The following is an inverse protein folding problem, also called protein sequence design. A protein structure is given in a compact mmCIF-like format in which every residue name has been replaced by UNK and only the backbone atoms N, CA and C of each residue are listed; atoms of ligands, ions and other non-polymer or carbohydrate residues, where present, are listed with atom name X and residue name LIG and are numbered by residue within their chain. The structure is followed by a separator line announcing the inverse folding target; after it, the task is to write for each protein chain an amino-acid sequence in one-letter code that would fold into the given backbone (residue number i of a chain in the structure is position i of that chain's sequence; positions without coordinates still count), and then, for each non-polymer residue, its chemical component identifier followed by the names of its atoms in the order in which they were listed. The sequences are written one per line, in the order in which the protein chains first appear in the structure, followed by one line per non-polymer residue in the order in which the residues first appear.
data_IF_980936527125
#
_entry.id   IF_980936527125
#
_cell.length_a   1.000
_cell.length_b   1.000
_cell.length_c   1.000
_cell.angle_alpha   90.00
_cell.angle_beta   90.00
_cell.angle_gamma   90.00
#
_symmetry.space_group_name_H-M   'P 1'
#
loop_
_entity.id
_entity.type
_entity.pdbx_description
1 polymer ?
#
# COMPACT_ATOMS: atom_id res chain seq x y z
N UNK A 1 -7.83 -24.01 -26.26
CA UNK A 1 -7.53 -23.15 -27.45
C UNK A 1 -5.85 -23.82 -27.48
N UNK A 2 -5.85 -22.96 -29.15
CA UNK A 2 -4.78 -23.87 -30.09
C UNK A 2 -3.32 -23.99 -28.97
N UNK A 3 -2.58 -24.90 -29.34
CA UNK A 3 -1.30 -24.73 -28.90
C UNK A 3 -0.05 -23.61 -28.67
N UNK A 4 0.50 -23.66 -28.27
CA UNK A 4 1.52 -22.21 -27.63
C UNK A 4 0.87 -21.01 -27.80
N UNK A 5 -0.49 -20.55 -27.10
CA UNK A 5 -1.07 -19.17 -27.33
C UNK A 5 -0.25 -18.62 -26.21
N UNK A 6 0.20 -19.52 -24.63
CA UNK A 6 0.47 -18.68 -24.06
C UNK A 6 1.41 -19.90 -23.49
N UNK A 7 3.09 -18.93 -23.27
CA UNK A 7 3.97 -19.63 -22.91
C UNK A 7 4.54 -18.85 -21.37
N UNK A 8 5.19 -19.88 -20.19
CA UNK A 8 5.97 -19.08 -19.09
C UNK A 8 7.07 -19.95 -19.28
N UNK A 9 7.80 -18.44 -18.98
CA UNK A 9 9.51 -18.34 -19.23
C UNK A 9 9.81 -17.71 -18.12
N UNK A 10 11.14 -18.37 -17.77
CA UNK A 10 11.24 -18.06 -16.63
C UNK A 10 12.48 -17.16 -17.25
N UNK A 11 12.91 -15.91 -17.04
CA UNK A 11 13.72 -15.01 -17.67
C UNK A 11 14.62 -14.09 -16.24
N UNK A 12 15.78 -13.88 -16.47
CA UNK A 12 16.69 -13.06 -15.17
C UNK A 12 15.44 -11.67 -16.26
N UNK A 13 15.47 -10.52 -14.75
CA UNK A 13 15.32 -8.85 -14.94
C UNK A 13 16.45 -8.88 -16.82
N UNK A 14 17.82 -8.72 -16.13
CA UNK A 14 18.51 -8.31 -17.31
C UNK A 14 18.07 -8.59 -18.44
N UNK A 15 17.63 -9.84 -18.99
CA UNK A 15 17.43 -10.24 -20.36
C UNK A 15 16.29 -9.94 -20.36
N UNK A 16 15.55 -9.53 -20.00
CA UNK A 16 14.00 -8.76 -20.12
C UNK A 16 13.93 -7.27 -21.60
N UNK A 17 14.93 -6.53 -21.47
CA UNK A 17 15.17 -5.75 -22.42
C UNK A 17 15.73 -6.49 -23.82
N UNK A 18 15.88 -7.48 -23.96
CA UNK A 18 16.50 -8.15 -24.91
C UNK A 18 15.06 -8.60 -25.79
N UNK A 19 13.79 -9.08 -24.63
CA UNK A 19 12.78 -10.04 -24.99
C UNK A 19 11.97 -8.56 -25.84
N UNK A 20 11.87 -7.36 -24.82
CA UNK A 20 10.96 -6.28 -25.66
C UNK A 20 11.78 -6.07 -26.52
N UNK A 21 12.74 -5.94 -27.35
CA UNK A 21 13.46 -5.27 -28.54
C UNK A 21 12.90 -6.20 -29.81
N UNK A 22 12.77 -7.63 -29.89
CA UNK A 22 12.56 -8.49 -30.33
C UNK A 22 10.83 -7.70 -31.45
N UNK A 23 11.04 -8.07 -32.53
CA UNK A 23 10.03 -7.72 -33.78
C UNK A 23 8.71 -8.28 -33.97
N UNK A 24 8.69 -9.29 -33.50
CA UNK A 24 7.77 -10.26 -33.21
C UNK A 24 6.75 -9.99 -31.11
N UNK A 25 7.23 -8.94 -30.79
CA UNK A 25 6.61 -8.32 -29.37
C UNK A 25 6.21 -7.43 -29.60
N UNK A 26 5.02 -7.34 -29.97
CA UNK A 26 3.90 -6.09 -30.16
C UNK A 26 3.46 -5.41 -29.02
N UNK A 27 4.01 -5.60 -27.90
CA UNK A 27 3.64 -5.08 -26.09
C UNK A 27 3.95 -5.51 -25.68
N UNK A 28 3.77 -5.08 -24.39
CA UNK A 28 4.54 -5.26 -22.77
C UNK A 28 3.46 -4.72 -21.79
N UNK A 29 3.10 -5.87 -20.78
CA UNK A 29 2.32 -4.97 -19.83
C UNK A 29 3.46 -5.48 -18.50
N UNK A 30 3.35 -4.72 -17.58
CA UNK A 30 4.34 -4.95 -16.77
C UNK A 30 3.12 -4.99 -14.74
N UNK A 31 3.59 -6.04 -14.15
CA UNK A 31 2.80 -5.55 -12.53
C UNK A 31 4.65 -5.20 -11.66
N UNK A 32 5.08 -4.15 -11.35
CA UNK A 32 6.05 -4.48 -9.97
C UNK A 32 6.45 -2.81 -9.68
N UNK A 33 7.31 -2.65 -9.55
CA UNK A 33 7.67 -1.68 -8.48
C UNK A 33 7.85 -0.71 -9.94
N UNK A 34 7.85 1.12 -9.17
CA UNK A 34 7.98 2.35 -10.54
C UNK A 34 9.21 2.20 -10.89
N UNK A 35 10.27 1.95 -10.22
CA UNK A 35 11.54 2.06 -11.03
C UNK A 35 11.87 0.90 -12.20
N UNK A 36 11.08 -0.15 -12.08
CA UNK A 36 10.89 -1.35 -12.18
C UNK A 36 9.79 -0.93 -14.27
N UNK A 37 9.06 0.02 -13.65
CA UNK A 37 8.00 0.03 -14.99
C UNK A 37 8.58 1.27 -15.63
N UNK A 38 9.34 2.02 -14.85
CA UNK A 38 10.07 3.16 -15.60
C UNK A 38 11.33 2.83 -16.83
N UNK A 39 11.82 1.29 -16.33
CA UNK A 39 12.91 0.57 -17.05
C UNK A 39 12.13 0.07 -18.26
N UNK A 40 10.85 -0.63 -18.21
CA UNK A 40 10.59 -1.12 -19.32
C UNK A 40 9.65 0.00 -20.05
N UNK A 41 8.87 0.83 -19.97
CA UNK A 41 8.15 1.34 -20.54
C UNK A 41 9.68 2.66 -21.29
N UNK A 42 10.70 3.16 -20.58
CA UNK A 42 11.96 3.29 -21.71
C UNK A 42 12.48 2.64 -22.76
N UNK A 43 12.19 0.82 -22.85
CA UNK A 43 12.98 -0.07 -24.04
C UNK A 43 11.80 0.08 -24.48
N UNK A 44 10.10 -0.47 -24.23
CA UNK A 44 9.36 -0.12 -24.77
C UNK A 44 8.84 1.11 -26.02
N UNK A 45 9.18 2.73 -25.26
CA UNK A 45 9.45 3.03 -25.71
C UNK A 45 10.48 3.82 -27.22
N UNK A 46 11.50 3.35 -26.83
CA UNK A 46 12.24 3.30 -27.77
C UNK A 46 12.12 2.44 -28.96
N UNK A 47 11.35 1.14 -28.86
CA UNK A 47 10.87 0.49 -29.94
C UNK A 47 9.90 0.66 -30.29
N UNK A 48 8.69 1.59 -29.67
CA UNK A 48 7.49 2.15 -30.75
C UNK A 48 6.56 0.88 -30.14
N UNK A 49 6.47 0.21 -28.93
CA UNK A 49 5.92 -0.47 -28.77
C UNK A 49 4.06 -0.16 -27.23
N UNK A 50 3.46 -0.40 -27.41
CA UNK A 50 2.47 -0.22 -26.28
C UNK A 50 2.83 -0.99 -25.15
N UNK A 51 2.61 -0.25 -24.08
CA UNK A 51 3.50 -0.82 -22.99
C UNK A 51 1.40 -0.29 -21.72
N UNK A 52 1.59 -1.47 -20.92
CA UNK A 52 0.31 -1.10 -19.82
C UNK A 52 1.12 -1.43 -18.44
N UNK A 53 1.05 -0.59 -17.59
CA UNK A 53 1.90 -0.15 -16.48
C UNK A 53 1.42 -0.06 -15.54
N UNK A 54 1.35 -1.06 -14.43
CA UNK A 54 0.52 -1.68 -13.09
C UNK A 54 1.62 -1.30 -12.37
N UNK A 55 1.84 -0.17 -11.50
CA UNK A 55 2.75 0.24 -10.17
C UNK A 55 3.01 0.31 -9.31
N UNK A 56 3.50 0.56 -8.21
CA UNK A 56 3.13 0.92 -7.07
C UNK A 56 2.07 1.81 -6.75
N UNK A 57 1.51 1.63 -4.99
CA UNK A 57 0.72 2.76 -4.53
C UNK A 57 1.12 3.06 -3.39
N UNK A 58 -0.02 4.06 -3.13
CA UNK A 58 0.26 4.46 -1.48
C UNK A 58 -1.49 5.11 -1.46
N UNK A 59 -2.11 3.86 -1.40
CA UNK A 59 -3.63 4.73 -1.15
C UNK A 59 -4.16 5.14 -0.10
N UNK A 60 -4.95 6.51 0.21
CA UNK A 60 -5.18 6.93 0.91
C UNK A 60 -6.85 6.43 1.20
N UNK A 61 -6.81 6.15 2.31
CA UNK A 61 -8.25 5.69 2.98
C UNK A 61 -8.42 6.82 3.80
N UNK A 62 -9.13 7.92 3.07
CA UNK A 62 -9.89 8.83 4.31
C UNK A 62 -11.49 8.37 5.01
N UNK A 63 -11.01 9.13 6.12
CA UNK A 63 -12.22 8.78 7.32
C UNK A 63 -12.39 10.30 7.69
N UNK A 64 -13.98 10.18 7.47
CA UNK A 64 -14.58 11.63 7.55
C UNK A 64 -15.38 11.86 8.95
N UNK A 65 -15.61 12.16 9.61
CA UNK A 65 -16.13 12.90 10.77
C UNK A 65 -17.21 12.60 11.62
N UNK A 66 -18.27 12.42 9.92
CA UNK A 66 -19.67 11.27 10.05
C UNK A 66 -19.28 9.79 9.83
N UNK A 67 -18.22 9.28 9.59
CA UNK A 67 -17.53 8.01 9.13
C UNK A 67 -18.56 7.10 10.76
N UNK A 68 -18.57 5.47 9.82
CA UNK A 68 -18.91 4.50 10.68
C UNK A 68 -17.38 4.10 11.25
N UNK A 69 -17.15 4.05 12.53
CA UNK A 69 -15.60 3.81 13.13
C UNK A 69 -15.37 2.61 12.61
N UNK A 70 -16.12 1.89 13.50
CA UNK A 70 -16.09 0.09 13.43
C UNK A 70 -15.88 -0.30 11.77
N UNK A 71 -16.83 -0.04 10.96
CA UNK A 71 -16.94 -0.26 9.67
C UNK A 71 -15.53 0.21 8.85
N UNK A 72 -14.98 1.78 9.06
CA UNK A 72 -13.86 2.28 8.62
C UNK A 72 -12.40 1.43 8.98
N UNK A 73 -12.18 1.38 10.40
CA UNK A 73 -11.19 0.36 11.14
C UNK A 73 -10.97 -0.90 10.54
N UNK A 74 -12.39 -2.14 10.68
CA UNK A 74 -12.33 -3.14 10.27
C UNK A 74 -12.02 -2.81 8.59
N UNK A 75 -12.42 -2.01 7.47
CA UNK A 75 -12.02 -2.16 5.95
C UNK A 75 -10.37 -1.79 6.13
N UNK A 76 -9.87 -0.84 6.91
CA UNK A 76 -8.58 -0.65 6.96
C UNK A 76 -7.36 -1.66 7.01
N UNK A 77 -7.88 -2.43 8.29
CA UNK A 77 -7.17 -3.50 8.80
C UNK A 77 -7.14 -4.36 8.15
N UNK A 78 -8.52 -5.17 7.41
CA UNK A 78 -8.79 -6.13 6.13
C UNK A 78 -8.02 -5.53 4.94
N UNK A 79 -7.88 -4.37 4.92
CA UNK A 79 -7.35 -3.76 3.50
C UNK A 79 -6.00 -3.29 3.30
N UNK A 80 -5.24 -3.56 5.00
CA UNK A 80 -4.29 -3.66 5.22
C UNK A 80 -2.86 -5.04 5.10
N UNK A 81 -4.29 -5.65 5.89
CA UNK A 81 -3.06 -7.32 6.32
C UNK A 81 -3.14 -8.31 5.42
N UNK A 82 -3.78 -7.78 4.67
CA UNK A 82 -4.50 -8.91 3.00
C UNK A 82 -2.94 -9.09 2.69
N UNK A 83 -2.48 -10.49 1.90
CA UNK A 83 -1.17 -10.98 1.94
C UNK A 83 0.29 -10.32 2.45
N UNK A 84 -0.13 -10.16 3.82
CA UNK A 84 0.68 -9.51 4.84
C UNK A 84 1.24 -7.97 4.51
N UNK A 85 0.37 -7.35 3.79
CA UNK A 85 0.58 -5.87 3.63
C UNK A 85 1.04 -5.63 1.51
N UNK A 86 1.46 -6.86 1.38
CA UNK A 86 2.00 -7.08 0.38
C UNK A 86 1.11 -7.18 -0.90
N UNK A 87 0.21 -5.35 -1.49
CA UNK A 87 -0.49 -5.41 -2.58
C UNK A 87 -0.40 -3.78 -3.03
N UNK A 88 -0.85 -3.54 -3.98
CA UNK A 88 -0.31 -2.25 -4.52
C UNK A 88 -1.38 -1.41 -4.27
N UNK A 89 -2.87 -2.08 -4.16
CA UNK A 89 -3.88 -1.20 -3.68
C UNK A 89 -4.22 -1.52 -2.10
N UNK A 90 -3.30 -1.89 -1.08
CA UNK A 90 -3.15 -1.76 0.43
C UNK A 90 -3.83 -0.61 1.01
N UNK A 91 -4.62 -0.72 1.96
CA UNK A 91 -4.80 0.10 2.43
C UNK A 91 -3.30 0.89 3.59
N UNK A 92 -2.53 1.94 3.17
CA UNK A 92 -1.29 2.79 3.13
C UNK A 92 -1.14 3.50 4.21
N UNK A 93 -2.09 4.60 3.59
CA UNK A 93 -2.15 5.90 4.67
C UNK A 93 -3.54 5.83 4.80
N UNK A 94 -3.32 5.93 6.25
CA UNK A 94 -5.19 6.00 6.66
C UNK A 94 -5.18 7.73 7.69
N UNK A 95 -6.26 8.32 6.63
CA UNK A 95 -5.78 9.95 6.92
C UNK A 95 -7.40 10.17 7.95
N UNK A 96 -7.31 10.83 8.99
CA UNK A 96 -8.28 10.31 10.09
C UNK A 96 -8.64 12.47 9.90
N UNK A 97 -10.13 12.83 10.04
CA UNK A 97 -9.98 13.94 10.53
C UNK A 97 -9.54 13.87 12.21
N UNK A 98 -9.72 15.19 12.60
CA UNK A 98 -9.08 15.08 14.17
C UNK A 98 -10.33 14.62 14.96
N UNK A 99 -11.83 14.65 14.52
CA UNK A 99 -12.88 14.65 15.60
C UNK A 99 -12.78 13.01 15.27
N UNK A 100 -12.71 12.18 14.67
CA UNK A 100 -12.41 11.05 15.08
C UNK A 100 -10.83 9.96 14.85
N UNK A 101 -9.72 11.04 14.83
CA UNK A 101 -8.65 10.65 14.85
C UNK A 101 -8.34 9.83 16.28
N UNK A 102 -8.84 9.72 17.51
CA UNK A 102 -8.36 9.26 18.75
C UNK A 102 -9.00 7.78 18.83
N UNK A 103 -10.40 8.61 18.15
CA UNK A 103 -11.62 7.14 18.52
C UNK A 103 -11.04 5.85 17.42
N UNK A 104 -10.58 6.25 16.25
CA UNK A 104 -9.77 5.00 15.39
C UNK A 104 -8.29 4.94 15.82
N UNK A 105 -7.68 5.52 16.28
CA UNK A 105 -6.69 4.83 16.95
C UNK A 105 -6.98 3.99 18.16
N UNK A 106 -7.76 4.47 19.03
CA UNK A 106 -8.13 3.52 19.98
C UNK A 106 -8.57 2.33 19.78
N UNK A 107 -9.43 2.24 18.59
CA UNK A 107 -9.88 0.91 18.12
C UNK A 107 -8.96 0.20 17.21
N UNK A 108 -7.94 0.88 16.71
CA UNK A 108 -6.39 0.18 16.71
C UNK A 108 -6.00 -0.33 17.80
N UNK A 109 -5.91 -0.09 19.00
CA UNK A 109 -5.15 -0.29 20.07
C UNK A 109 -5.75 -1.78 20.42
N UNK A 110 -7.10 -1.60 20.28
CA UNK A 110 -8.47 -2.70 20.88
C UNK A 110 -8.23 -3.84 19.63
N UNK A 111 -8.04 -3.63 18.34
CA UNK A 111 -8.38 -4.57 17.40
C UNK A 111 -6.91 -5.31 17.38
N UNK A 112 -6.05 -4.29 16.62
CA UNK A 112 -4.23 -5.22 16.31
C UNK A 112 -3.93 -6.48 16.77
N UNK A 113 -4.01 -5.75 18.51
CA UNK A 113 -3.21 -6.78 19.40
C UNK A 113 -3.65 -8.05 19.09
N UNK A 114 -5.30 -8.27 18.87
CA UNK A 114 -5.67 -9.57 18.59
C UNK A 114 -5.57 -10.76 17.82
N UNK A 115 -5.00 -10.04 16.41
CA UNK A 115 -4.32 -10.50 15.13
C UNK A 115 -3.09 -11.71 15.25
N UNK A 116 -3.66 -12.81 14.82
CA UNK A 116 -2.53 -13.94 15.02
C UNK A 116 -1.65 -13.64 14.00
N UNK A 117 0.01 -13.70 13.86
CA UNK A 117 0.91 -13.66 12.87
C UNK A 117 0.97 -15.38 13.32
N UNK A 118 1.46 -15.85 11.99
CA UNK A 118 2.32 -16.96 11.88
C UNK A 118 1.89 -18.47 10.56
N UNK A 119 1.99 -19.50 10.36
CA UNK A 119 2.14 -20.42 9.66
C UNK A 119 0.75 -20.00 8.82
N UNK A 120 1.04 -19.93 7.38
CA UNK A 120 -0.27 -19.77 6.71
C UNK A 120 -1.17 -21.21 6.46
N UNK A 121 -0.20 -22.00 6.72
CA UNK A 121 -1.19 -23.38 6.67
C UNK A 121 -1.80 -23.47 8.00
N UNK A 122 -1.64 -22.87 9.07
CA UNK A 122 -2.49 -22.26 10.33
C UNK A 122 -4.10 -21.55 10.53
N UNK A 123 -4.53 -21.57 11.41
CA UNK A 123 -5.89 -20.46 10.99
C UNK A 123 -4.92 -19.06 11.92
N UNK A 124 -4.13 -18.27 10.98
CA UNK A 124 -3.67 -17.20 11.24
C UNK A 124 -4.67 -15.94 10.65
N UNK A 125 -4.16 -14.53 10.96
CA UNK A 125 -4.21 -13.19 10.24
C UNK A 125 -3.27 -12.78 9.40
N UNK A 126 -2.34 -13.25 9.27
CA UNK A 126 -0.99 -12.92 9.01
C UNK A 126 0.12 -13.77 8.72
N UNK A 127 0.56 -14.24 7.78
CA UNK A 127 1.82 -15.06 7.08
C UNK A 127 3.10 -14.13 7.09
N UNK A 128 4.22 -14.78 6.87
CA UNK A 128 5.14 -14.00 6.51
C UNK A 128 5.37 -13.40 5.41
N UNK A 129 5.85 -12.35 4.90
CA UNK A 129 6.74 -11.80 3.62
C UNK A 129 7.00 -12.56 2.85
N UNK A 130 7.28 -11.76 1.44
CA UNK A 130 7.61 -12.83 0.56
C UNK A 130 9.44 -13.15 0.61
N UNK A 131 9.87 -12.33 1.31
CA UNK A 131 11.50 -12.31 1.49
C UNK A 131 12.11 -12.00 2.87
N UNK A 132 13.09 -11.95 3.08
CA UNK A 132 14.17 -11.59 4.53
C UNK A 132 14.33 -9.97 3.87
N UNK A 133 14.96 -9.59 2.35
CA UNK A 133 14.79 -8.20 2.05
C UNK A 133 13.97 -7.73 1.79
N UNK A 134 12.78 -7.74 1.85
CA UNK A 134 11.70 -7.39 1.70
C UNK A 134 11.01 -7.26 2.97
N UNK A 135 11.27 -8.11 4.08
CA UNK A 135 11.18 -7.85 5.30
C UNK A 135 12.16 -6.85 6.11
N UNK A 136 13.03 -7.26 5.82
CA UNK A 136 14.03 -5.87 6.19
C UNK A 136 14.07 -4.18 5.80
N UNK A 137 14.31 -4.41 4.32
CA UNK A 137 13.02 -2.94 4.09
C UNK A 137 12.40 -2.62 4.59
N UNK A 138 11.10 -3.49 4.89
CA UNK A 138 9.51 -2.82 5.91
C UNK A 138 10.48 -2.04 6.96
N UNK A 139 10.98 -2.97 7.68
CA UNK A 139 11.75 -2.25 8.97
C UNK A 139 12.58 -1.32 9.04
N UNK A 140 12.93 -0.97 7.88
CA UNK A 140 14.17 0.12 7.91
C UNK A 140 12.79 1.20 7.41
N UNK A 141 12.12 1.09 6.44
CA UNK A 141 11.06 2.23 6.20
C UNK A 141 10.59 2.61 7.24
N UNK A 142 10.36 1.54 8.30
CA UNK A 142 9.39 1.98 9.92
C UNK A 142 10.53 2.88 10.90
N UNK A 143 11.47 2.12 11.09
CA UNK A 143 12.82 2.94 11.57
C UNK A 143 12.96 4.02 11.55
N UNK A 144 13.18 4.46 10.11
CA UNK A 144 12.83 5.88 9.14
C UNK A 144 11.82 7.02 9.29
N UNK A 145 10.81 5.90 9.53
CA UNK A 145 9.20 6.68 10.16
C UNK A 145 9.28 7.32 11.29
N UNK A 146 9.87 6.29 12.17
CA UNK A 146 9.89 7.01 13.91
C UNK A 146 11.11 7.47 14.26
N UNK A 147 12.41 7.68 13.77
CA UNK A 147 13.04 8.55 13.71
C UNK A 147 13.00 9.92 13.29
N UNK A 148 11.77 10.24 12.17
CA UNK A 148 11.68 11.30 11.46
C UNK A 148 10.11 11.75 12.44
N UNK A 149 9.55 11.19 13.75
CA UNK A 149 8.98 11.31 14.81
C UNK A 149 7.64 11.17 14.56
N UNK A 150 7.41 10.11 13.71
CA UNK A 150 6.39 8.81 13.86
C UNK A 150 6.41 8.01 15.20
N UNK A 151 4.76 8.21 15.59
CA UNK A 151 4.80 7.62 16.96
C UNK A 151 4.38 6.13 16.29
N UNK A 152 4.97 5.14 17.19
CA UNK A 152 5.44 3.41 17.30
C UNK A 152 4.30 2.91 18.08
N UNK A 153 3.13 2.78 17.79
CA UNK A 153 1.88 1.99 18.81
C UNK A 153 2.12 0.66 18.93
N UNK A 154 2.45 0.07 18.21
CA UNK A 154 2.62 -1.74 18.09
C UNK A 154 3.19 -2.19 16.85
N UNK A 155 3.64 -2.98 17.12
CA UNK A 155 4.69 -3.92 16.07
C UNK A 155 6.11 -2.96 16.28
N UNK A 156 6.42 -2.81 14.85
CA UNK A 156 7.55 -2.00 14.52
C UNK A 156 8.88 -3.28 15.17
N UNK A 157 8.97 -4.44 15.12
CA UNK A 157 10.04 -5.00 15.25
C UNK A 157 10.27 -6.25 14.21
N UNK A 158 11.94 -6.82 14.18
CA UNK A 158 11.70 -8.15 13.48
C UNK A 158 11.81 -9.43 14.96
N UNK A 159 10.34 -9.93 14.55
CA UNK A 159 10.58 -11.31 15.53
C UNK A 159 11.47 -12.33 15.43
N UNK A 160 11.92 -13.39 16.39
CA UNK A 160 13.03 -14.07 16.90
C UNK A 160 12.32 -15.35 16.08
N UNK A 161 11.39 -15.30 14.88
CA UNK A 161 10.95 -16.44 14.30
C UNK A 161 11.80 -16.49 12.99
N UNK A 162 12.13 -17.97 12.91
CA UNK A 162 12.49 -18.87 11.37
C UNK A 162 11.52 -18.00 10.01
N UNK A 163 12.09 -17.31 9.16
CA UNK A 163 11.04 -16.47 8.07
C UNK A 163 10.85 -15.39 7.98
N UNK A 164 10.13 -14.91 7.05
CA UNK A 164 10.50 -13.50 6.62
C UNK A 164 9.25 -12.63 7.80
N UNK A 165 8.99 -12.97 8.68
CA UNK A 165 8.04 -12.58 9.37
C UNK A 165 7.70 -10.84 9.69
N UNK A 166 7.08 -10.25 9.76
CA UNK A 166 6.78 -9.00 9.89
C UNK A 166 5.61 -8.77 11.04
N UNK A 167 5.27 -8.57 12.12
CA UNK A 167 4.53 -8.14 12.91
C UNK A 167 3.48 -7.23 12.33
N UNK A 168 1.96 -6.72 12.04
CA UNK A 168 1.39 -5.94 11.99
C UNK A 168 1.61 -4.68 12.97
N UNK A 169 2.08 -3.61 12.36
CA UNK A 169 2.92 -2.02 12.77
C UNK A 169 1.47 -0.91 12.51
N UNK A 170 1.83 -0.34 13.32
CA UNK A 170 0.96 0.80 13.63
C UNK A 170 1.72 1.82 13.83
N UNK A 171 1.70 3.07 13.11
CA UNK A 171 2.41 4.36 13.11
C UNK A 171 1.49 5.08 13.54
N UNK A 172 1.72 6.56 14.42
CA UNK A 172 0.60 7.32 14.62
C UNK A 172 1.38 8.93 13.98
N UNK A 173 0.35 9.71 14.20
CA UNK A 173 0.96 11.08 13.99
C UNK A 173 1.86 11.00 12.56
N UNK A 174 1.89 10.17 11.70
CA UNK A 174 2.26 10.45 10.28
C UNK A 174 2.52 11.61 9.76
N UNK A 175 2.81 12.18 9.04
CA UNK A 175 3.11 13.34 8.53
C UNK A 175 3.84 13.28 7.17
N UNK A 176 3.72 14.52 6.16
CA UNK A 176 4.67 14.85 4.78
C UNK A 176 6.21 15.11 5.18
N UNK A 177 7.07 14.60 4.36
CA UNK A 177 7.72 14.35 4.67
C UNK A 177 8.87 13.12 5.49
N UNK A 178 7.65 12.48 5.89
CA UNK A 178 8.42 10.62 6.36
C UNK A 178 8.35 10.06 5.51
N UNK A 179 8.77 9.45 5.64
CA UNK A 179 8.51 7.58 4.92
C UNK A 179 7.87 6.93 4.46
N UNK A 180 6.75 6.97 5.85
CA UNK A 180 5.47 5.90 5.87
C UNK A 180 4.52 7.04 5.53
N UNK A 181 4.60 8.13 4.91
CA UNK A 181 3.59 9.04 4.17
C UNK A 181 4.11 9.27 2.69
N UNK A 182 5.70 8.98 2.26
CA UNK A 182 6.22 9.86 1.28
C UNK A 182 6.36 8.60 -0.04
N UNK A 183 6.48 7.46 0.46
CA UNK A 183 6.90 6.37 -0.07
C UNK A 183 5.71 5.08 0.23
N UNK A 184 6.09 4.31 -0.72
CA UNK A 184 4.79 3.03 -0.68
C UNK A 184 5.81 2.14 0.33
N UNK A 185 5.13 1.98 1.57
CA UNK A 185 5.25 0.22 2.71
C UNK A 185 5.20 -0.41 1.79
N UNK A 186 5.30 -1.71 1.29
CA UNK A 186 4.84 -3.19 0.55
C UNK A 186 4.92 -4.22 1.89
N UNK A 187 4.60 -3.59 2.98
CA UNK A 187 4.75 -4.52 4.39
C UNK A 187 3.36 -4.42 5.09
N UNK A 188 3.15 -5.43 6.49
CA UNK A 188 1.75 -5.14 7.23
C UNK A 188 1.96 -3.69 8.19
N UNK A 189 1.72 -2.46 7.43
CA UNK A 189 2.15 -1.40 8.32
C UNK A 189 0.98 -0.05 7.80
N UNK A 190 0.18 0.34 9.43
CA UNK A 190 -0.92 1.09 8.95
C UNK A 190 -0.23 2.51 9.77
N UNK A 191 -0.19 3.56 8.43
CA UNK A 191 -0.08 4.82 8.97
C UNK A 191 -1.09 5.51 8.77
N UNK A 192 -1.09 6.18 10.51
CA UNK A 192 -2.65 7.07 10.91
C UNK A 192 -1.98 8.27 10.77
N UNK A 193 -2.86 9.70 9.84
CA UNK A 193 -2.61 10.84 9.71
C UNK A 193 -3.10 11.45 9.99
N UNK A 194 -2.97 12.40 10.64
CA UNK A 194 -4.53 13.72 11.19
C UNK A 194 -4.82 14.67 10.11
N UNK A 195 -6.07 14.93 9.71
CA UNK A 195 -6.18 16.17 9.03
C UNK A 195 -7.35 17.19 9.91
N UNK A 196 -6.69 18.64 9.82
CA UNK A 196 -8.05 19.04 10.64
C UNK A 196 -9.16 19.06 10.33
N UNK A 197 -9.43 19.27 9.12
CA UNK A 197 -10.90 19.14 8.20
C UNK A 197 -10.84 17.89 7.25
N UNK A 198 -11.74 18.06 6.42
CA UNK A 198 -12.12 17.41 5.34
C UNK A 198 -11.18 17.90 3.95
N UNK A 199 -10.90 19.02 3.89
CA UNK A 199 -10.27 20.15 2.70
C UNK A 199 -8.89 19.39 3.22
N UNK A 200 -8.35 19.38 4.37
CA UNK A 200 -6.86 19.07 4.23
C UNK A 200 -7.01 17.30 4.54
N UNK A 201 -8.00 16.92 4.61
CA UNK A 201 -8.00 15.35 4.34
C UNK A 201 -7.77 14.82 2.99
N UNK A 202 -8.25 15.72 2.14
CA UNK A 202 -8.23 15.98 0.60
C UNK A 202 -6.50 15.87 0.08
N UNK A 203 -6.52 17.09 0.26
CA UNK A 203 -5.14 17.80 0.53
C UNK A 203 -3.92 16.75 0.65
N UNK A 204 -4.01 16.31 1.63
CA UNK A 204 -2.95 14.74 1.95
C UNK A 204 -3.30 13.68 0.85
N UNK A 205 -4.56 13.13 1.19
CA UNK A 205 -4.57 12.30 -0.34
C UNK A 205 -3.77 12.31 -1.07
N UNK A 206 -4.19 13.77 -1.92
CA UNK A 206 -3.33 14.16 -2.81
C UNK A 206 -1.98 14.00 -3.45
N UNK A 207 -1.18 14.50 -1.91
CA UNK A 207 -0.24 15.03 -1.84
C UNK A 207 0.69 13.67 -1.70
N UNK A 208 0.67 13.16 -3.37
CA UNK A 208 1.38 11.59 -3.28
C UNK A 208 2.21 11.81 -4.90
N UNK A 209 2.92 11.09 -5.29
CA UNK A 209 3.13 10.83 -6.55
C UNK A 209 2.47 9.09 -7.39
N UNK A 210 2.15 8.56 -6.16
CA UNK A 210 1.16 7.58 -6.35
C UNK A 210 -0.63 8.26 -6.90
N UNK A 211 -1.47 6.95 -7.46
CA UNK A 211 -2.17 7.19 -8.28
C UNK A 211 -3.44 6.00 -8.27
N UNK A 212 -3.30 5.03 -7.56
CA UNK A 212 -3.92 3.61 -7.54
C UNK A 212 -4.89 3.48 -7.42
N UNK A 213 -5.13 3.54 -6.35
CA UNK A 213 -6.25 3.46 -5.96
C UNK A 213 -6.84 4.54 -4.27
N UNK A 214 -8.08 4.07 -4.07
CA UNK A 214 -8.73 5.23 -3.26
C UNK A 214 -9.85 4.95 -2.15
N UNK A 215 -9.88 5.40 -0.82
CA UNK A 215 -10.98 5.01 -0.05
C UNK A 215 -11.81 6.23 0.67
N UNK A 216 -13.26 5.86 0.76
CA UNK A 216 -13.71 7.40 1.50
C UNK A 216 -14.65 6.81 2.40
N UNK A 217 -14.83 7.48 3.52
CA UNK A 217 -15.20 6.74 4.97
C UNK A 217 -16.46 7.95 5.63
N UNK A 218 -17.77 7.60 5.01
CA UNK A 218 -19.06 8.84 4.99
C UNK A 218 -20.32 8.05 5.30
N UNK A 219 -21.09 9.06 6.29
CA UNK A 219 -22.10 8.12 5.92
C UNK A 219 -23.21 9.17 5.15
N UNK A 220 -22.87 9.77 4.42
CA UNK A 220 -23.06 10.80 3.11
C UNK A 220 -22.67 9.95 1.75
N UNK A 221 -23.45 9.21 1.46
CA UNK A 221 -22.76 8.41 0.32
C UNK A 221 -22.36 9.47 -0.82
N UNK A 222 -23.33 10.38 -1.23
CA UNK A 222 -23.55 11.35 -2.09
C UNK A 222 -22.02 12.47 -2.29
N UNK A 223 -22.17 12.97 -0.95
CA UNK A 223 -20.78 13.54 -0.69
C UNK A 223 -19.47 12.86 -1.16
N UNK A 224 -19.37 11.37 -0.53
CA UNK A 224 -18.81 10.19 -0.78
C UNK A 224 -18.03 9.82 -1.90
N UNK A 225 -18.92 10.17 -2.74
CA UNK A 225 -19.81 9.75 -4.74
C UNK A 225 -18.69 11.39 -5.10
N UNK A 226 -19.15 12.34 -4.61
CA UNK A 226 -18.75 13.61 -5.48
C UNK A 226 -17.02 13.41 -5.02
N UNK A 227 -16.82 13.71 -3.87
CA UNK A 227 -15.35 13.78 -3.57
C UNK A 227 -14.31 12.60 -4.62
N UNK A 228 -14.75 11.64 -4.39
CA UNK A 228 -14.02 10.51 -5.01
C UNK A 228 -13.99 10.66 -6.35
N UNK A 229 -15.21 10.92 -7.23
CA UNK A 229 -14.90 11.28 -8.50
C UNK A 229 -14.05 12.83 -8.89
N UNK A 230 -14.31 14.02 -8.37
CA UNK A 230 -13.66 14.92 -8.67
C UNK A 230 -12.73 15.56 -7.86
N UNK A 231 -12.21 15.19 -6.87
CA UNK A 231 -11.31 15.38 -5.74
C UNK A 231 -9.77 14.40 -5.57
N UNK A 232 -10.12 13.56 -5.55
CA UNK A 232 -8.98 13.00 -5.57
C UNK A 232 -8.06 12.01 -6.84
N UNK A 233 -7.33 12.21 -6.83
CA UNK A 233 -6.59 11.56 -7.77
C UNK A 233 -6.16 10.17 -7.96
N UNK A 234 -6.86 9.83 -8.02
CA UNK A 234 -6.54 8.11 -8.02
C UNK A 234 -7.94 7.80 -8.86
N UNK A 235 -7.80 6.36 -9.28
CA UNK A 235 -8.12 5.14 -10.33
C UNK A 235 -7.87 5.08 -11.63
#
# INVERSE_FOLDING_TARGET
FPENIFRNVSVPGKDVEHIIKDSRVAAVTITGSTPVGRSVAKVAGQYLKKTVLELGGSDPYIILEDADIDKAVNACINGRILNAGQSCISAKRIIATKFVYHSILDRFKEILPKKIMGDPRDNVDIGPMVSLSARDEVHMQVTNSIDSGASLILGGFIPKLKGAFYPITLLAGVKPGMVAFDEEIFGPVLSLIMAENEEEAIALANNTPFGLGAAIFTKDIEKGEIIAKTRIHAG
#
